data_IF_496574085418
#
_entry.id   IF_496574085418
#
_cell.length_a   1.000
_cell.length_b   1.000
_cell.length_c   1.000
_cell.angle_alpha   90.00
_cell.angle_beta   90.00
_cell.angle_gamma   90.00
#
_symmetry.space_group_name_H-M   'P 1'
#
loop_
_entity.id
_entity.type
_entity.pdbx_description
1 polymer ?
#
# COMPACT_ATOMS: atom_id res chain seq x y z
N UNK A 1 -25.16 29.27 18.21
CA UNK A 1 -24.23 29.38 17.35
C UNK A 1 -22.97 28.48 17.31
N UNK A 2 -22.48 28.04 17.89
CA UNK A 2 -20.87 27.95 18.19
C UNK A 2 -20.52 26.63 18.50
N UNK A 3 -21.31 25.77 18.57
CA UNK A 3 -21.39 24.24 18.63
C UNK A 3 -21.30 23.38 17.00
N UNK A 4 -21.56 24.17 15.89
CA UNK A 4 -21.43 23.55 14.45
C UNK A 4 -20.33 24.32 13.91
N UNK A 5 -19.98 25.22 14.24
CA UNK A 5 -18.41 25.45 13.74
C UNK A 5 -17.49 24.57 14.37
N UNK A 6 -17.82 24.36 15.78
CA UNK A 6 -17.09 23.28 16.44
C UNK A 6 -16.63 21.87 15.31
N UNK A 7 -18.12 21.41 15.22
CA UNK A 7 -18.29 20.06 14.58
C UNK A 7 -17.41 20.13 13.25
N UNK A 8 -17.34 21.09 12.42
CA UNK A 8 -16.65 20.96 10.93
C UNK A 8 -15.30 21.62 11.52
N UNK A 9 -14.87 22.27 12.60
CA UNK A 9 -13.21 22.70 12.45
C UNK A 9 -13.03 21.20 13.15
N UNK A 10 -13.63 19.97 13.66
CA UNK A 10 -13.48 19.19 13.88
C UNK A 10 -13.30 18.01 13.40
N UNK A 11 -13.86 18.02 11.81
CA UNK A 11 -14.01 17.52 11.00
C UNK A 11 -12.87 17.61 10.16
N UNK A 12 -12.66 18.93 10.00
CA UNK A 12 -11.30 19.23 8.90
C UNK A 12 -10.33 18.78 9.92
N UNK A 13 -9.77 18.80 11.33
CA UNK A 13 -9.25 18.11 12.38
C UNK A 13 -8.46 17.03 11.97
N UNK A 14 -9.16 16.15 11.51
CA UNK A 14 -9.30 14.45 10.93
C UNK A 14 -8.32 14.56 9.72
N UNK A 15 -6.97 14.91 9.84
CA UNK A 15 -6.35 15.08 8.63
C UNK A 15 -6.34 13.64 7.62
N UNK A 16 -5.69 13.59 6.57
CA UNK A 16 -5.84 13.17 5.30
C UNK A 16 -4.44 11.87 6.25
N UNK A 17 -4.97 10.51 6.27
CA UNK A 17 -3.82 9.49 6.80
C UNK A 17 -2.81 9.47 5.35
N UNK A 18 -1.76 9.66 4.96
CA UNK A 18 -0.74 9.39 3.98
C UNK A 18 -1.34 7.69 3.72
N UNK A 19 -1.05 7.35 2.67
CA UNK A 19 -1.47 6.37 1.56
C UNK A 19 -0.08 5.94 2.17
N UNK A 20 0.19 4.57 2.79
CA UNK A 20 1.54 3.92 2.76
C UNK A 20 1.77 2.99 1.21
N UNK A 21 2.49 2.97 1.12
CA UNK A 21 2.88 2.34 0.17
C UNK A 21 3.60 0.82 0.69
N UNK A 22 2.88 -0.17 -0.28
CA UNK A 22 3.08 -1.53 0.34
C UNK A 22 4.31 -1.79 -0.40
N UNK A 23 4.86 -3.25 -0.26
CA UNK A 23 5.67 -3.88 -0.76
C UNK A 23 5.52 -5.45 -0.71
N UNK A 24 5.14 -5.63 -2.27
CA UNK A 24 4.67 -6.99 -2.85
C UNK A 24 5.85 -7.64 -3.22
N UNK A 25 6.25 -8.82 -2.52
CA UNK A 25 7.13 -9.88 -3.02
C UNK A 25 6.38 -11.22 -3.88
N UNK A 26 7.42 -10.93 -5.07
CA UNK A 26 6.95 -12.11 -6.55
C UNK A 26 7.90 -13.11 -6.08
N UNK A 27 7.62 -14.58 -5.81
CA UNK A 27 8.92 -15.05 -5.35
C UNK A 27 9.17 -16.19 -6.96
N UNK A 28 10.32 -15.87 -7.32
CA UNK A 28 10.79 -16.94 -8.08
C UNK A 28 11.01 -18.23 -7.56
N UNK A 29 10.33 -19.37 -8.02
CA UNK A 29 10.63 -20.57 -7.25
C UNK A 29 10.49 -21.99 -8.32
N UNK A 30 11.46 -22.83 -8.80
CA UNK A 30 11.18 -23.34 -9.96
C UNK A 30 10.91 -23.57 -10.83
N UNK A 31 11.25 -21.91 -11.42
CA UNK A 31 11.17 -21.74 -12.86
C UNK A 31 9.59 -21.04 -12.50
N UNK A 32 9.14 -20.78 -11.62
CA UNK A 32 7.45 -20.09 -11.02
C UNK A 32 7.48 -18.58 -10.53
N UNK A 33 6.87 -17.83 -11.39
CA UNK A 33 6.61 -16.61 -10.51
C UNK A 33 5.42 -16.65 -9.63
N UNK A 34 5.54 -16.52 -8.25
CA UNK A 34 4.44 -16.09 -7.48
C UNK A 34 4.07 -15.11 -6.65
N UNK A 35 2.91 -14.36 -6.53
CA UNK A 35 2.10 -15.36 -7.42
C UNK A 35 1.97 -14.78 -8.64
N UNK A 36 1.24 -14.78 -10.11
CA UNK A 36 1.37 -14.83 -11.13
C UNK A 36 1.23 -13.72 -11.60
N UNK A 37 -0.24 -13.14 -11.03
CA UNK A 37 -0.37 -11.82 -11.43
C UNK A 37 -0.81 -10.51 -10.21
N UNK A 38 0.16 -9.60 -9.83
CA UNK A 38 0.23 -8.90 -8.91
C UNK A 38 -0.76 -7.46 -9.37
N UNK A 39 -1.76 -6.66 -8.24
CA UNK A 39 -2.27 -5.85 -8.63
C UNK A 39 -1.88 -5.03 -7.62
N UNK A 40 -1.17 -3.63 -8.24
CA UNK A 40 -0.33 -2.40 -7.15
C UNK A 40 -1.44 -1.15 -7.46
N UNK A 41 -0.80 0.06 -6.66
CA UNK A 41 -1.53 0.72 -6.22
C UNK A 41 0.11 1.73 -7.08
N UNK A 42 -0.74 2.98 -7.35
CA UNK A 42 0.99 3.71 -7.84
C UNK A 42 1.55 4.20 -6.50
N UNK A 43 2.90 4.05 -6.42
CA UNK A 43 3.87 4.26 -5.02
C UNK A 43 3.61 3.19 -4.15
N UNK A 44 3.04 1.59 -4.79
CA UNK A 44 3.53 0.37 -4.40
C UNK A 44 4.96 0.10 -4.96
N UNK A 45 5.81 -0.92 -4.39
CA UNK A 45 7.13 -1.19 -4.50
C UNK A 45 6.79 -2.96 -5.08
N UNK A 46 7.26 -3.95 -6.19
CA UNK A 46 7.39 -5.11 -6.41
C UNK A 46 8.53 -5.26 -5.70
N UNK A 47 8.40 -6.30 -5.55
CA UNK A 47 10.38 -7.07 -4.99
C UNK A 47 10.49 -8.65 -5.69
N UNK A 48 11.30 -8.33 -6.19
CA UNK A 48 11.09 -9.67 -7.00
C UNK A 48 12.63 -10.79 -6.01
N UNK A 49 12.20 -11.72 -5.55
CA UNK A 49 13.11 -12.56 -4.71
C UNK A 49 13.27 -13.88 -5.70
N UNK A 50 14.60 -14.34 -6.26
CA UNK A 50 14.60 -15.64 -6.75
C UNK A 50 15.19 -16.62 -6.11
N UNK A 51 14.52 -17.82 -5.61
CA UNK A 51 15.22 -18.41 -5.24
C UNK A 51 16.22 -20.18 -6.05
N UNK A 52 16.12 -20.11 -7.08
CA UNK A 52 16.42 -20.80 -8.07
C UNK A 52 17.77 -20.62 -7.99
N UNK A 53 18.72 -20.23 -7.74
CA UNK A 53 19.82 -19.63 -7.64
C UNK A 53 20.76 -20.08 -6.39
N UNK A 54 20.33 -20.54 -5.50
CA UNK A 54 20.84 -21.34 -4.19
C UNK A 54 20.63 -22.66 -4.12
#
# INVERSE_FOLDING_TARGET
>A
MPKRHLWIALTLAVGTVPARAETIQVIIDRLVFSPATVEAKVGDTIEWVNKDVL
#
